data_IF_627914353354
#
_entry.id   IF_627914353354
#
_cell.length_a   1.000
_cell.length_b   1.000
_cell.length_c   1.000
_cell.angle_alpha   90.00
_cell.angle_beta   90.00
_cell.angle_gamma   90.00
#
_symmetry.space_group_name_H-M   'P 1'
#
loop_
_entity.id
_entity.type
_entity.pdbx_description
1 polymer ?
#
# COMPACT_ATOMS: atom_id res chain seq x y z
N UNK A 1 24.52 7.19 14.21
CA UNK A 1 22.63 6.87 14.24
C UNK A 1 21.87 6.20 14.61
N UNK A 2 20.89 6.69 15.48
CA UNK A 2 19.93 5.94 15.77
C UNK A 2 19.15 5.26 14.66
N UNK A 3 18.87 3.65 14.92
CA UNK A 3 17.89 3.03 13.71
C UNK A 3 17.04 3.57 13.39
N UNK A 4 16.52 3.77 12.15
CA UNK A 4 15.15 4.58 12.16
C UNK A 4 13.83 3.49 12.44
N UNK A 5 12.96 4.47 12.99
CA UNK A 5 11.85 3.33 13.05
C UNK A 5 10.99 3.41 12.09
N UNK A 6 10.63 2.32 11.01
CA UNK A 6 9.71 2.59 9.98
C UNK A 6 8.15 1.72 10.23
N UNK A 7 7.07 2.49 10.31
CA UNK A 7 5.55 1.83 9.86
C UNK A 7 5.67 1.18 8.71
N UNK A 8 5.07 -0.11 8.81
CA UNK A 8 4.78 -0.91 7.72
C UNK A 8 2.93 -1.10 7.40
N UNK A 9 2.44 -0.71 6.91
CA UNK A 9 1.25 -1.09 6.56
C UNK A 9 0.45 -1.44 4.96
N UNK A 10 -0.40 -1.62 5.10
CA UNK A 10 -1.16 -1.98 3.35
C UNK A 10 -2.63 -1.96 3.42
N UNK A 11 -3.00 -2.87 2.39
CA UNK A 11 -4.86 -2.97 2.48
C UNK A 11 -4.59 -4.34 1.82
N UNK A 12 -4.27 -5.08 1.24
CA UNK A 12 -4.72 -6.67 0.98
C UNK A 12 -4.42 -6.79 2.61
N UNK A 13 -4.38 -6.52 4.20
CA UNK A 13 -4.27 -7.08 5.29
C UNK A 13 -3.00 -7.65 5.58
N UNK A 14 -2.91 -7.96 6.72
CA UNK A 14 -1.64 -8.19 7.39
C UNK A 14 -1.21 -9.38 6.97
N UNK A 15 -2.21 -10.76 6.55
CA UNK A 15 -1.68 -11.71 5.77
C UNK A 15 -0.95 -11.99 4.71
N UNK A 16 -1.18 -11.10 4.11
CA UNK A 16 -0.49 -10.51 2.86
C UNK A 16 0.96 -11.14 2.66
N UNK A 17 1.15 -11.59 1.25
CA UNK A 17 2.42 -12.10 1.16
C UNK A 17 3.63 -10.92 0.87
N UNK A 18 2.88 -9.64 0.15
CA UNK A 18 3.46 -8.34 0.04
C UNK A 18 3.98 -8.11 1.25
N UNK A 19 3.04 -7.31 1.84
CA UNK A 19 3.56 -6.87 3.47
C UNK A 19 4.50 -7.67 3.63
N UNK A 20 4.79 -9.63 4.45
CA UNK A 20 5.46 -10.07 4.49
C UNK A 20 7.22 -9.83 4.00
N UNK A 21 6.95 -9.30 2.47
CA UNK A 21 8.47 -9.20 1.93
C UNK A 21 9.12 -8.19 1.82
N UNK A 22 8.16 -7.19 2.11
CA UNK A 22 8.48 -5.89 2.29
C UNK A 22 8.80 -5.99 3.99
N UNK A 23 8.67 -6.37 4.70
CA UNK A 23 8.93 -6.67 6.29
C UNK A 23 10.29 -7.69 6.48
N UNK A 24 10.71 -8.27 5.60
CA UNK A 24 11.66 -8.89 5.63
C UNK A 24 12.68 -8.20 5.20
N UNK A 25 12.58 -7.13 3.79
CA UNK A 25 13.56 -6.52 3.81
C UNK A 25 13.48 -5.24 4.60
N UNK A 26 12.64 -4.48 4.94
CA UNK A 26 12.91 -3.12 5.62
C UNK A 26 13.69 -3.35 7.25
N UNK A 27 13.15 -4.54 7.66
CA UNK A 27 13.61 -4.84 9.04
C UNK A 27 15.75 -5.01 8.79
N UNK A 28 16.03 -5.17 7.62
CA UNK A 28 17.17 -5.06 7.68
C UNK A 28 17.78 -3.75 8.01
N UNK A 29 17.33 -2.42 7.79
CA UNK A 29 17.99 -1.21 7.97
C UNK A 29 17.10 0.02 8.88
N UNK A 30 15.84 -0.70 9.86
CA UNK A 30 14.94 0.14 10.59
C UNK A 30 14.51 -1.17 11.53
N UNK A 31 14.15 -0.50 12.97
CA UNK A 31 13.16 -1.17 13.26
C UNK A 31 11.99 -0.86 12.90
N UNK A 32 10.91 -1.98 12.63
CA UNK A 32 9.72 -1.87 11.77
C UNK A 32 8.77 -2.74 12.43
N UNK A 33 7.50 -1.41 13.04
CA UNK A 33 6.19 -2.17 13.28
C UNK A 33 5.18 -2.26 12.80
N UNK A 34 4.89 -3.36 12.15
CA UNK A 34 3.71 -3.67 11.06
C UNK A 34 2.46 -3.31 11.85
N UNK A 35 1.45 -2.59 11.61
CA UNK A 35 0.38 -1.99 11.75
C UNK A 35 -0.70 -1.93 10.42
N UNK A 36 -1.54 -3.14 10.37
CA UNK A 36 -2.13 -3.54 8.90
C UNK A 36 -3.75 -4.00 8.73
N UNK A 37 -4.60 -3.98 8.09
CA UNK A 37 -5.80 -4.89 8.33
C UNK A 37 -5.47 -5.79 8.60
N UNK A 38 -6.98 -6.90 9.87
CA UNK A 38 -7.06 -7.96 9.33
C UNK A 38 -7.69 -9.16 8.48
N UNK A 39 -8.37 -8.20 7.43
CA UNK A 39 -8.77 -8.89 6.53
C UNK A 39 -8.64 -7.82 5.15
N UNK A 40 -8.70 -8.45 3.84
CA UNK A 40 -8.43 -7.50 2.09
C UNK A 40 -9.31 -6.29 2.56
N UNK A 41 -8.70 -5.18 2.68
CA UNK A 41 -9.93 -3.79 2.25
C UNK A 41 -9.52 -2.99 0.78
N UNK A 42 -9.22 -3.66 -0.13
CA UNK A 42 -9.16 -3.33 -1.50
C UNK A 42 -10.29 -2.32 -1.94
N UNK A 43 -10.21 -1.23 -2.74
CA UNK A 43 -11.28 -0.41 -3.04
C UNK A 43 -11.34 0.26 -2.44
N UNK A 44 -11.25 0.34 -0.80
CA UNK A 44 -11.86 1.59 -0.33
C UNK A 44 -11.87 2.85 -0.11
N UNK A 45 -10.93 3.23 -1.06
CA UNK A 45 -10.08 4.88 -0.55
C UNK A 45 -9.43 5.09 0.26
N UNK A 46 -9.72 6.49 0.62
CA UNK A 46 -9.20 7.19 1.84
C UNK A 46 -10.66 6.79 3.40
N UNK A 47 -11.30 6.15 3.24
CA UNK A 47 -11.83 5.42 4.47
C UNK A 47 -11.53 5.70 5.96
N UNK A 48 -11.99 5.80 6.97
CA UNK A 48 -11.48 5.80 8.07
C UNK A 48 -12.93 5.58 9.28
N UNK A 49 -12.84 4.74 10.21
CA UNK A 49 -13.47 4.34 10.77
C UNK A 49 -13.85 5.15 12.36
N UNK A 50 -14.85 5.91 12.11
CA UNK A 50 -15.44 6.96 13.66
C UNK A 50 -16.81 6.20 14.21
N UNK A 51 -17.51 5.45 13.79
CA UNK A 51 -18.59 5.08 14.50
C UNK A 51 -18.76 3.66 15.69
N UNK A 52 -17.38 3.25 15.33
CA UNK A 52 -17.09 1.64 15.33
C UNK A 52 -15.72 2.12 16.60
N UNK A 53 -15.36 0.77 17.56
CA UNK A 53 -13.94 1.21 18.10
C UNK A 53 -13.22 0.30 17.34
N UNK A 54 -12.17 0.91 16.95
CA UNK A 54 -10.73 0.23 16.80
C UNK A 54 -10.42 -0.81 17.55
N UNK A 55 -9.75 -1.51 17.23
CA UNK A 55 -9.22 -2.77 17.84
C UNK A 55 -7.89 -3.36 17.53
N UNK A 56 -7.05 -2.85 17.99
CA UNK A 56 -5.62 -3.97 17.49
C UNK A 56 -5.46 -5.07 18.37
N UNK A 57 -4.89 -6.13 17.68
CA UNK A 57 -4.57 -7.75 18.16
C UNK A 57 -2.97 -7.85 17.51
N UNK A 58 -2.41 -8.09 18.22
CA UNK A 58 -1.09 -8.91 18.06
C UNK A 58 -1.18 -9.86 17.51
N UNK A 59 -0.26 -9.83 16.52
CA UNK A 59 -0.21 -11.19 15.86
C UNK A 59 1.32 -11.78 15.75
N UNK A 60 1.44 -13.08 15.89
CA UNK A 60 2.75 -13.40 16.15
C UNK A 60 2.86 -14.45 14.25
N UNK A 61 4.01 -14.33 13.80
CA UNK A 61 4.06 -15.53 12.44
C UNK A 61 5.45 -15.74 12.86
N UNK A 62 5.34 -17.42 12.68
CA UNK A 62 6.34 -18.12 12.58
C UNK A 62 7.33 -18.13 13.80
N UNK A 63 6.64 -18.43 15.07
CA UNK A 63 6.76 -17.73 16.66
C UNK A 63 7.98 -16.49 16.28
N UNK A 64 7.59 -15.34 15.71
CA UNK A 64 7.97 -14.27 16.05
C UNK A 64 7.09 -13.06 15.77
N UNK A 65 6.91 -11.97 16.87
CA UNK A 65 6.20 -10.88 16.59
C UNK A 65 6.30 -10.01 15.01
N UNK A 66 4.99 -10.41 14.78
CA UNK A 66 4.95 -9.57 13.31
C UNK A 66 4.19 -8.02 13.44
N UNK A 67 3.57 -7.69 13.89
CA UNK A 67 2.84 -6.53 14.65
C UNK A 67 1.43 -6.46 14.77
N UNK A 68 0.58 -5.48 14.32
CA UNK A 68 -0.94 -5.52 15.21
C UNK A 68 -1.80 -5.89 13.74
N UNK A 69 -2.50 -6.79 13.79
CA UNK A 69 -4.58 -6.39 13.00
C UNK A 69 -5.16 -5.38 13.59
N UNK A 70 -5.70 -4.75 12.85
CA UNK A 70 -6.67 -3.83 13.53
C UNK A 70 -7.84 -4.37 12.43
N UNK A 71 -8.93 -3.61 13.22
CA UNK A 71 -10.36 -4.29 12.46
C UNK A 71 -10.85 -2.82 11.56
N UNK A 72 -9.80 -2.21 10.72
CA UNK A 72 -10.00 -0.57 10.71
C UNK A 72 -9.48 -0.94 9.26
N UNK A 73 -9.83 0.50 8.36
CA UNK A 73 -9.27 0.74 7.21
C UNK A 73 -7.74 1.25 7.19
N UNK A 74 -6.84 0.79 6.04
CA UNK A 74 -5.53 1.49 6.14
C UNK A 74 -5.40 2.43 6.27
N UNK A 75 -5.58 3.76 6.22
CA UNK A 75 -5.98 5.11 7.14
C UNK A 75 -5.53 5.01 8.93
N UNK A 76 -6.85 4.32 9.16
CA UNK A 76 -7.13 3.77 10.42
C UNK A 76 -5.31 3.20 11.48
N UNK A 77 -5.27 2.25 10.23
CA UNK A 77 -3.58 1.74 10.73
C UNK A 77 -3.25 2.80 11.12
N UNK A 78 -2.57 3.67 10.11
CA UNK A 78 -1.78 4.38 9.93
C UNK A 78 -2.00 5.93 11.71
N UNK A 79 -3.08 6.01 11.42
CA UNK A 79 -3.58 6.93 12.37
C UNK A 79 -3.36 6.40 14.12
N UNK A 80 -3.99 4.94 14.15
CA UNK A 80 -3.57 3.69 15.40
C UNK A 80 -2.15 3.69 15.70
N UNK A 81 -1.57 3.15 14.90
CA UNK A 81 -0.29 3.35 14.70
C UNK A 81 0.55 4.56 15.36
N UNK A 82 0.62 5.42 14.94
CA UNK A 82 1.38 6.68 15.55
C UNK A 82 0.88 7.48 16.19
N UNK A 83 -0.77 7.53 16.91
CA UNK A 83 -1.22 8.17 17.93
C UNK A 83 -1.58 7.24 19.34
N UNK A 84 -1.29 6.15 18.82
CA UNK A 84 -1.74 5.33 20.23
C UNK A 84 -0.14 3.94 20.59
N UNK A 85 0.13 2.99 19.60
CA UNK A 85 0.78 2.16 19.22
C UNK A 85 1.99 2.43 19.29
N UNK A 86 2.96 3.22 18.50
CA UNK A 86 4.24 3.43 18.32
C UNK A 86 4.57 4.56 20.09
N UNK A 87 6.18 4.29 20.19
CA UNK A 87 6.05 5.29 21.69
C UNK A 87 6.83 6.66 20.73
N UNK A 88 7.30 6.65 19.99
CA UNK A 88 7.56 8.07 18.75
C UNK A 88 6.78 8.31 17.21
N UNK A 89 6.38 9.18 16.86
CA UNK A 89 6.48 9.25 15.25
C UNK A 89 7.40 8.48 14.78
N UNK A 90 7.00 7.38 13.76
CA UNK A 90 8.07 6.94 12.71
C UNK A 90 8.87 7.87 11.84
N UNK A 91 9.97 7.63 10.94
CA UNK A 91 10.78 8.04 10.40
C UNK A 91 10.32 7.93 9.37
N UNK A 92 9.48 7.18 8.72
CA UNK A 92 9.10 6.60 7.59
C UNK A 92 7.64 5.70 7.45
N UNK A 93 6.71 6.06 6.74
CA UNK A 93 5.93 5.13 6.69
C UNK A 93 5.91 4.41 5.44
N UNK A 94 5.70 3.37 5.28
CA UNK A 94 5.72 2.01 4.19
C UNK A 94 4.51 1.44 3.75
N UNK A 95 3.57 1.76 3.26
CA UNK A 95 2.55 1.29 2.23
C UNK A 95 2.14 -0.23 1.00
N UNK A 96 2.38 -1.23 1.58
CA UNK A 96 2.55 -2.38 0.41
C UNK A 96 2.88 -3.46 0.93
N UNK A 97 3.98 -4.26 0.29
CA UNK A 97 3.38 -4.13 -1.05
C UNK A 97 2.17 -4.51 -1.44
N UNK A 98 1.56 -4.08 -2.10
CA UNK A 98 -0.06 -4.31 -2.82
C UNK A 98 0.41 -5.17 -4.30
N UNK A 99 -0.98 -6.23 -4.21
CA UNK A 99 -0.87 -7.02 -4.99
C UNK A 99 -1.53 -6.06 -5.95
N UNK A 100 -0.95 -5.88 -7.43
CA UNK A 100 -1.65 -4.62 -8.17
C UNK A 100 -1.68 -3.45 -8.16
N UNK A 101 -1.45 -2.85 -9.81
CA UNK A 101 -0.60 -1.62 -9.82
C UNK A 101 -2.00 -0.38 -9.38
N UNK A 102 -1.03 0.50 -8.78
CA UNK A 102 -2.22 1.65 -8.66
C UNK A 102 -1.63 3.28 -9.28
N UNK A 103 -2.23 3.18 -10.43
CA UNK A 103 -1.88 3.93 -11.16
C UNK A 103 -3.04 4.56 -11.61
N UNK A 104 -2.74 6.16 -12.52
CA UNK A 104 -4.10 6.90 -13.36
C UNK A 104 -4.71 7.21 -11.66
N UNK A 105 -6.13 7.02 -12.29
CA UNK A 105 -7.62 7.32 -11.57
C UNK A 105 -7.71 6.28 -10.16
N UNK A 106 -6.81 5.16 -10.98
CA UNK A 106 -7.35 4.39 -9.70
C UNK A 106 -7.01 4.67 -8.43
N UNK A 107 -5.09 5.16 -8.18
CA UNK A 107 -5.20 6.16 -6.62
C UNK A 107 -5.52 6.69 -5.81
N UNK A 108 -7.35 6.72 -6.57
CA UNK A 108 -7.94 7.49 -5.28
C UNK A 108 -9.06 6.38 -5.00
N UNK A 109 -9.09 5.24 -5.52
CA UNK A 109 -10.11 4.21 -4.66
C UNK A 109 -8.53 3.24 -4.12
N UNK A 110 -7.43 3.63 -3.96
CA UNK A 110 -6.21 2.73 -3.61
C UNK A 110 -6.19 3.31 -2.17
N UNK A 111 -6.41 2.04 -1.36
CA UNK A 111 -6.40 1.59 0.36
C UNK A 111 -5.11 1.83 0.48
N UNK A 112 -3.92 1.42 -0.34
CA UNK A 112 -2.28 1.19 -0.11
C UNK A 112 -2.00 2.96 -0.20
N UNK A 113 -2.47 3.36 -1.23
CA UNK A 113 -2.32 4.54 -1.54
C UNK A 113 -3.06 5.53 -0.12
N UNK A 114 -4.14 5.52 0.31
CA UNK A 114 -4.67 6.62 1.11
C UNK A 114 -4.24 6.27 1.84
N UNK A 115 -3.30 4.90 3.24
CA UNK A 115 -2.42 4.83 4.43
C UNK A 115 -1.55 5.66 4.33
N UNK A 116 -0.54 5.72 2.89
CA UNK A 116 0.76 6.17 2.42
C UNK A 116 0.44 8.02 2.64
N UNK A 117 -0.80 8.43 2.21
CA UNK A 117 -1.73 9.88 2.29
C UNK A 117 -1.86 10.08 3.71
N UNK A 118 -2.00 9.51 4.41
CA UNK A 118 -2.35 9.71 6.09
C UNK A 118 -1.25 9.57 6.40
N UNK A 119 -0.26 9.31 6.47
CA UNK A 119 1.36 9.48 6.84
C UNK A 119 1.42 10.88 6.34
N UNK A 120 1.21 11.05 4.96
CA UNK A 120 1.39 12.63 4.59
C UNK A 120 1.02 13.65 5.43
N UNK A 121 -0.12 13.56 5.64
CA UNK A 121 -0.87 14.58 6.55
C UNK A 121 -0.83 14.72 7.71
N UNK A 122 -0.10 13.35 8.49
CA UNK A 122 0.51 13.68 9.62
C UNK A 122 1.77 13.97 9.65
N UNK A 123 2.06 14.83 8.66
CA UNK A 123 3.70 15.45 8.37
C UNK A 123 4.82 14.32 8.40
N UNK A 124 4.61 12.95 7.90
CA UNK A 124 5.37 11.89 7.79
C UNK A 124 5.84 11.60 6.39
N UNK A 125 7.04 11.16 5.96
CA UNK A 125 7.40 10.85 4.97
C UNK A 125 6.92 9.93 4.69
N UNK A 126 6.62 9.41 3.31
CA UNK A 126 5.74 8.04 2.92
C UNK A 126 5.94 7.56 1.89
N UNK A 127 5.63 6.32 1.65
CA UNK A 127 6.22 5.53 0.20
C UNK A 127 4.40 4.22 0.18
N UNK A 128 4.00 4.58 -1.01
CA UNK A 128 2.95 3.35 -1.49
C UNK A 128 3.56 2.61 -2.44
N UNK A 129 3.62 1.36 -2.50
CA UNK A 129 4.40 0.38 -3.43
C UNK A 129 3.57 -0.78 -4.14
N UNK A 130 3.26 -0.93 -4.66
CA UNK A 130 2.31 -1.76 -5.42
C UNK A 130 3.36 -2.78 -6.60
N UNK A 131 2.95 -3.89 -7.04
CA UNK A 131 3.50 -4.63 -7.75
C UNK A 131 2.16 -5.06 -9.32
N UNK A 132 2.76 -4.81 -10.18
CA UNK A 132 1.97 -4.25 -11.20
C UNK A 132 1.32 -5.75 -11.76
N UNK A 133 0.54 -6.52 -10.85
CA UNK A 133 0.23 -7.81 -11.57
C UNK A 133 -0.83 -8.30 -10.79
N UNK A 134 -1.78 -9.36 -11.12
CA UNK A 134 -2.82 -10.10 -10.39
C UNK A 134 -2.31 -11.63 -10.16
N UNK A 135 -1.59 -12.12 -11.13
CA UNK A 135 -1.03 -13.22 -11.26
C UNK A 135 0.59 -13.48 -11.23
N UNK A 136 0.79 -14.69 -10.81
CA UNK A 136 2.12 -15.25 -10.19
C UNK A 136 3.10 -14.10 -9.97
N UNK A 137 2.74 -13.79 -8.78
CA UNK A 137 3.65 -12.42 -8.10
C UNK A 137 4.72 -12.70 -7.43
N UNK A 138 5.30 -12.09 -8.06
CA UNK A 138 7.22 -11.89 -7.60
C UNK A 138 7.04 -10.68 -6.45
N UNK A 139 7.07 -11.12 -5.72
CA UNK A 139 7.62 -9.45 -4.78
C UNK A 139 9.43 -9.31 -4.55
N UNK A 140 9.76 -10.38 -4.56
CA UNK A 140 11.56 -10.13 -4.62
C UNK A 140 12.09 -8.85 -4.75
N UNK A 141 11.94 -8.87 -6.19
CA UNK A 141 12.56 -7.19 -6.49
C UNK A 141 11.79 -6.34 -5.99
N UNK A 142 11.01 -6.33 -5.76
CA UNK A 142 9.90 -5.23 -5.18
C UNK A 142 10.01 -4.73 -3.74
N UNK A 143 10.26 -5.74 -2.85
CA UNK A 143 11.12 -5.24 -1.62
C UNK A 143 12.39 -4.76 -1.30
N UNK A 144 13.01 -5.20 -2.43
CA UNK A 144 14.62 -4.74 -2.31
C UNK A 144 14.80 -3.56 -2.77
N UNK A 145 13.74 -3.13 -4.07
CA UNK A 145 13.66 -2.16 -4.15
C UNK A 145 12.87 -1.23 -2.92
N UNK A 146 11.74 -1.46 -2.12
CA UNK A 146 11.19 -0.33 -1.56
C UNK A 146 12.15 -0.14 -0.03
N UNK A 147 13.42 -0.96 0.33
CA UNK A 147 13.91 -0.84 1.36
C UNK A 147 15.43 0.21 0.30
N UNK A 148 15.77 0.07 -0.80
CA UNK A 148 16.57 0.77 -1.36
C UNK A 148 16.26 2.15 -1.42
N UNK A 149 14.54 2.68 -1.82
CA UNK A 149 14.04 3.93 -1.86
C UNK A 149 13.96 4.36 -0.71
N UNK A 150 13.34 3.42 0.31
CA UNK A 150 13.10 3.76 2.07
C UNK A 150 14.43 4.38 2.81
N UNK A 151 15.38 3.39 2.37
CA UNK A 151 17.07 4.18 2.93
C UNK A 151 17.43 5.47 2.23
N UNK A 152 17.32 6.18 1.05
CA UNK A 152 17.11 7.13 0.10
C UNK A 152 16.55 8.33 1.12
N UNK A 153 15.18 8.06 1.09
CA UNK A 153 13.87 9.12 1.72
C UNK A 153 14.12 9.35 3.07
N UNK A 154 14.89 7.97 4.20
CA UNK A 154 14.97 8.68 5.41
C UNK A 154 16.82 9.48 5.14
N UNK A 155 17.33 9.54 4.14
CA UNK A 155 18.22 9.99 4.48
C UNK A 155 18.41 11.56 3.32
N UNK A 156 17.55 11.71 2.30
CA UNK A 156 17.68 12.93 2.01
C UNK A 156 16.08 13.68 2.37
N UNK A 157 14.82 13.12 2.89
CA UNK A 157 13.89 13.18 2.99
C UNK A 157 13.07 13.47 1.70
N UNK A 158 11.86 13.88 2.02
CA UNK A 158 10.90 14.17 0.87
C UNK A 158 10.69 16.10 0.86
N UNK A 159 10.30 16.52 -0.24
CA UNK A 159 9.36 17.46 -0.60
C UNK A 159 8.21 17.62 0.40
N UNK A 160 7.78 18.95 1.27
CA UNK A 160 7.08 19.31 2.05
C UNK A 160 5.69 18.34 1.19
N UNK A 161 5.20 18.07 2.05
CA UNK A 161 3.23 17.79 1.59
C UNK A 161 3.52 16.58 0.42
N UNK A 162 4.56 15.88 0.53
CA UNK A 162 4.80 14.90 -0.38
C UNK A 162 4.94 13.54 0.14
N UNK A 163 4.19 12.50 -0.87
CA UNK A 163 4.21 10.75 -1.04
C UNK A 163 4.92 10.63 -2.13
N UNK A 164 5.63 9.33 -1.72
CA UNK A 164 5.58 8.33 -3.06
C UNK A 164 4.84 7.41 -3.96
N UNK A 165 4.26 7.33 -4.86
CA UNK A 165 3.79 6.44 -4.81
C UNK A 165 4.29 5.52 -6.33
N UNK A 166 4.70 4.04 -6.08
CA UNK A 166 5.65 3.45 -6.79
C UNK A 166 4.82 1.96 -7.25
N UNK A 167 4.92 1.93 -8.31
CA UNK A 167 4.24 0.52 -8.90
C UNK A 167 5.81 -0.08 -9.58
N UNK A 168 5.70 -1.37 -9.57
CA UNK A 168 6.73 -2.19 -9.97
C UNK A 168 6.47 -3.36 -11.25
N UNK A 169 7.06 -3.55 -12.20
CA UNK A 169 6.75 -4.29 -12.99
C UNK A 169 6.60 -5.98 -13.28
N UNK A 170 5.69 -6.70 -12.87
CA UNK A 170 6.31 -8.37 -12.35
C UNK A 170 6.73 -8.74 -13.85
N UNK A 171 8.18 -8.47 -14.29
CA UNK A 171 9.50 -8.97 -14.96
C UNK A 171 10.46 -9.15 -14.46
N UNK A 172 11.37 -10.64 -14.90
CA UNK A 172 12.46 -10.52 -14.29
C UNK A 172 13.45 -9.35 -14.18
N UNK A 173 14.52 -9.08 -13.31
CA UNK A 173 15.31 -8.34 -12.41
C UNK A 173 15.74 -7.56 -13.74
N UNK A 174 16.87 -8.53 -14.18
CA UNK A 174 17.73 -8.59 -15.65
C UNK A 174 16.56 -7.65 -16.62
N UNK A 175 15.46 -7.37 -17.03
CA UNK A 175 14.58 -6.78 -18.23
C UNK A 175 13.36 -5.38 -17.25
N UNK A 176 14.14 -4.81 -16.23
CA UNK A 176 13.28 -3.76 -15.59
C UNK A 176 14.81 -2.41 -15.90
N UNK A 177 14.50 -1.74 -16.90
CA UNK A 177 15.29 -0.73 -17.58
C UNK A 177 16.06 0.34 -16.56
N UNK A 178 15.46 0.80 -15.29
CA UNK A 178 15.83 1.65 -14.59
C UNK A 178 14.62 1.73 -13.69
N UNK A 179 14.75 3.51 -13.42
CA UNK A 179 13.81 3.82 -12.59
C UNK A 179 13.23 5.14 -13.31
N UNK A 180 12.03 5.63 -13.25
CA UNK A 180 11.75 7.05 -14.06
C UNK A 180 10.43 7.70 -13.46
N UNK A 181 10.96 9.22 -13.15
CA UNK A 181 10.05 9.62 -12.14
C UNK A 181 8.61 9.94 -12.97
N UNK A 182 7.71 10.14 -12.73
CA UNK A 182 6.37 10.17 -13.34
C UNK A 182 5.48 11.02 -13.12
N UNK A 183 4.62 11.34 -13.74
CA UNK A 183 3.24 12.24 -13.54
C UNK A 183 2.02 11.13 -13.16
N UNK A 184 0.85 11.42 -12.43
CA UNK A 184 -0.21 10.44 -12.82
C UNK A 184 -1.01 10.25 -13.62
N UNK A 185 -1.26 9.58 -14.43
CA UNK A 185 -1.47 10.06 -16.07
C UNK A 185 -3.19 9.93 -15.43
N UNK A 186 -4.00 10.17 -16.52
CA UNK A 186 -5.63 9.95 -16.53
C UNK A 186 -6.22 8.88 -16.68
N UNK A 187 -5.69 7.52 -16.99
CA UNK A 187 -5.99 6.12 -17.23
C UNK A 187 -7.47 5.60 -16.36
N UNK A 188 -7.83 5.34 -16.73
CA UNK A 188 -9.55 4.52 -16.32
C UNK A 188 -9.89 3.42 -15.79
N UNK A 189 -10.56 2.55 -15.44
CA UNK A 189 -11.03 1.47 -15.60
C UNK A 189 -12.39 2.10 -16.31
N UNK A 190 -12.98 1.43 -17.25
CA UNK A 190 -13.96 1.20 -17.69
C UNK A 190 -14.84 0.42 -17.44
N UNK A 191 -15.84 1.15 -16.62
CA UNK A 191 -16.79 0.42 -15.43
C UNK A 191 -18.01 -0.47 -16.43
N UNK A 192 -18.41 -1.95 -16.05
CA UNK A 192 -19.41 -2.18 -16.29
C UNK A 192 -20.06 -3.37 -15.24
N UNK A 193 -21.34 -3.37 -15.70
CA UNK A 193 -22.16 -4.18 -14.29
C UNK A 193 -22.90 -5.16 -14.61
N UNK A 194 -22.23 -6.14 -14.57
CA UNK A 194 -22.79 -7.89 -14.58
C UNK A 194 -24.30 -7.79 -13.76
N UNK A 195 -25.52 -8.19 -14.67
CA UNK A 195 -26.36 -7.96 -13.74
C UNK A 195 -26.85 -9.33 -13.87
N UNK A 196 -26.78 -9.95 -12.23
CA UNK A 196 -27.43 -11.47 -12.05
C UNK A 196 -28.71 -11.35 -11.12
N UNK A 197 -29.06 -12.67 -11.11
CA UNK A 197 -30.57 -13.00 -10.08
C UNK A 197 -29.82 -13.95 -9.29
N UNK A 198 -30.24 -13.61 -7.55
CA UNK A 198 -29.96 -14.60 -6.53
C UNK A 198 -31.13 -15.91 -6.79
N UNK A 199 -30.68 -16.89 -5.73
CA UNK A 199 -31.69 -18.26 -5.92
C UNK A 199 -33.01 -17.72 -5.01
N UNK A 200 -33.10 -16.32 -4.46
CA UNK A 200 -34.48 -16.00 -3.81
C UNK A 200 -34.89 -14.63 -4.60
N UNK A 201 -34.85 -15.15 -6.43
CA UNK A 201 -35.60 -13.80 -7.09
C UNK A 201 -34.85 -12.60 -6.85
N UNK A 202 -33.78 -12.11 -6.21
CA UNK A 202 -33.41 -10.41 -6.24
C UNK A 202 -32.68 -10.33 -7.58
N UNK A 203 -32.36 -8.97 -7.81
CA UNK A 203 -31.18 -8.73 -8.76
C UNK A 203 -30.20 -8.38 -7.47
N UNK A 204 -28.77 -8.71 -8.32
CA UNK A 204 -27.85 -7.96 -8.05
C UNK A 204 -27.12 -7.42 -9.17
N UNK A 205 -25.97 -7.03 -8.74
CA UNK A 205 -24.67 -6.46 -9.69
C UNK A 205 -23.75 -6.64 -9.33
N UNK A 206 -22.54 -7.18 -9.78
CA UNK A 206 -21.14 -7.32 -10.16
C UNK A 206 -20.34 -5.98 -10.68
N UNK A 207 -19.83 -5.02 -10.01
CA UNK A 207 -19.10 -4.44 -10.37
C UNK A 207 -17.99 -4.96 -11.78
N UNK A 208 -17.56 -4.70 -12.65
CA UNK A 208 -16.58 -5.48 -13.67
C UNK A 208 -15.81 -4.42 -14.36
N UNK A 209 -14.53 -3.98 -15.07
CA UNK A 209 -13.92 -3.16 -15.51
C UNK A 209 -12.75 -3.34 -16.58
N UNK A 210 -12.95 -2.89 -17.33
CA UNK A 210 -11.15 -3.18 -17.98
C UNK A 210 -10.84 -2.20 -17.94
N UNK A 211 -9.41 -2.30 -17.63
CA UNK A 211 -8.20 -0.94 -17.62
C UNK A 211 -7.82 -0.59 -19.19
N UNK A 212 -8.49 0.60 -19.25
CA UNK A 212 -8.28 1.29 -20.52
C UNK A 212 -6.72 2.41 -20.21
N UNK A 213 -5.92 2.00 -21.20
CA UNK A 213 -5.48 3.22 -21.35
C UNK A 213 -5.45 4.17 -22.10
N UNK A 214 -5.18 5.24 -21.39
CA UNK A 214 -5.84 6.36 -22.24
C UNK A 214 -4.41 6.96 -22.92
N UNK A 215 -4.70 7.80 -24.22
CA UNK A 215 -3.21 7.76 -25.06
C UNK A 215 -1.60 8.14 -24.09
N UNK A 216 -0.73 6.95 -24.56
CA UNK A 216 0.07 7.02 -23.79
C UNK A 216 0.37 8.75 -23.59
N UNK A 217 0.85 9.24 -22.23
CA UNK A 217 1.07 10.85 -22.04
C UNK A 217 2.27 10.34 -21.72
N UNK A 218 3.32 11.45 -22.02
CA UNK A 218 4.52 11.30 -21.94
C UNK A 218 4.88 12.16 -20.83
N UNK A 219 5.64 10.83 -19.85
CA UNK A 219 6.20 10.67 -18.51
C UNK A 219 4.75 10.27 -17.89
N UNK A 220 3.88 9.93 -18.08
CA UNK A 220 2.79 8.73 -17.28
C UNK A 220 3.09 7.87 -16.52
N UNK A 221 2.40 7.39 -15.84
CA UNK A 221 2.62 6.38 -14.80
C UNK A 221 2.32 5.10 -15.25
N UNK A 222 1.13 5.32 -16.10
CA UNK A 222 0.58 3.68 -16.86
C UNK A 222 1.62 3.74 -18.23
#
# INVERSE_FOLDING_TARGET
MAKPLILLTNDDGIYAQGILAAWQELRKIGDVEVVAPDAERSAVGHAITLLLPLRAKEVVRRNVRFGYAVNGMPADCVKIAVKAILPRPPDLVVSGINLGSNTGTNVIYSGTVSAATEARILGIPSIAVSLATFTHPDFTYAARFTRKLALTVIAKGLPDKTLLNVNVPNIPEDKIKGVAITRQGDSRVEERFEKRTDPRNQTYYWLDGTFKIQEPEEHADT
#
